data_IF_896015787538
#
_entry.id   IF_896015787538
#
_cell.length_a   1.000
_cell.length_b   1.000
_cell.length_c   1.000
_cell.angle_alpha   90.00
_cell.angle_beta   90.00
_cell.angle_gamma   90.00
#
_symmetry.space_group_name_H-M   'P 1'
#
loop_
_entity.id
_entity.type
_entity.pdbx_description
1 polymer ?
#
# COMPACT_ATOMS: atom_id res chain seq x y z
N UNK A 1 -12.52 -65.40 18.36
CA UNK A 1 -13.02 -64.12 17.18
C UNK A 1 -12.44 -62.93 18.12
N UNK A 2 -12.39 -62.62 19.20
CA UNK A 2 -11.94 -61.23 19.82
C UNK A 2 -10.42 -61.12 19.46
N UNK A 3 -9.75 -61.55 19.36
CA UNK A 3 -8.59 -61.36 19.43
C UNK A 3 -8.12 -61.20 17.17
N UNK A 4 -8.90 -61.47 16.68
CA UNK A 4 -9.15 -61.13 15.05
C UNK A 4 -9.91 -59.48 15.09
N UNK A 5 -10.77 -59.24 15.84
CA UNK A 5 -11.40 -58.28 15.89
C UNK A 5 -10.24 -57.00 16.56
N UNK A 6 -9.61 -57.58 17.59
CA UNK A 6 -8.36 -56.62 17.59
C UNK A 6 -7.36 -56.23 16.88
N UNK A 7 -7.24 -57.01 16.20
CA UNK A 7 -6.35 -56.83 15.00
C UNK A 7 -6.78 -56.13 14.03
N UNK A 8 -7.89 -56.20 13.42
CA UNK A 8 -9.12 -55.59 12.38
C UNK A 8 -8.68 -53.84 13.23
N UNK A 9 -9.22 -53.65 14.06
CA UNK A 9 -8.98 -52.30 14.81
C UNK A 9 -8.08 -51.80 14.98
N UNK A 10 -6.86 -52.40 14.63
CA UNK A 10 -5.55 -52.03 14.92
C UNK A 10 -5.27 -51.37 13.42
N UNK A 11 -5.39 -52.52 12.52
CA UNK A 11 -4.94 -52.05 11.09
C UNK A 11 -5.88 -50.91 10.65
N UNK A 12 -6.83 -50.90 11.01
CA UNK A 12 -7.60 -49.73 11.06
C UNK A 12 -7.33 -48.39 11.18
N UNK A 13 -7.12 -48.22 12.53
CA UNK A 13 -6.30 -47.42 13.29
C UNK A 13 -5.15 -46.50 12.66
N UNK A 14 -4.07 -47.66 12.22
CA UNK A 14 -2.90 -47.55 12.17
C UNK A 14 -3.41 -47.08 10.74
N UNK A 15 -3.83 -47.53 9.51
CA UNK A 15 -4.01 -46.96 8.16
C UNK A 15 -4.71 -45.50 8.56
N UNK A 16 -5.66 -45.01 9.07
CA UNK A 16 -6.02 -43.91 9.41
C UNK A 16 -4.84 -42.98 9.95
N UNK A 17 -4.29 -43.32 10.66
CA UNK A 17 -2.89 -42.54 11.30
C UNK A 17 -1.90 -42.29 9.63
N UNK A 18 -1.82 -43.50 8.97
CA UNK A 18 -1.12 -42.89 7.46
C UNK A 18 -1.71 -42.21 6.90
N UNK A 19 -3.15 -42.24 6.76
CA UNK A 19 -3.75 -41.08 6.00
C UNK A 19 -3.53 -39.87 6.35
N UNK A 20 -3.95 -39.88 7.32
CA UNK A 20 -3.56 -38.09 8.12
C UNK A 20 -2.22 -37.91 8.15
N UNK A 21 -1.29 -38.57 8.16
CA UNK A 21 0.53 -38.42 7.71
C UNK A 21 0.70 -38.05 6.08
N UNK A 22 -0.07 -38.61 5.40
CA UNK A 22 -0.04 -38.28 4.36
C UNK A 22 -0.92 -37.03 3.89
N UNK A 23 -1.70 -36.66 4.72
CA UNK A 23 -2.64 -35.71 3.78
C UNK A 23 -2.19 -34.29 4.54
N UNK A 24 -1.79 -34.67 5.84
CA UNK A 24 -1.15 -33.34 6.47
C UNK A 24 0.22 -33.20 6.21
N UNK A 25 1.11 -33.94 5.76
CA UNK A 25 3.04 -33.88 4.73
C UNK A 25 1.95 -33.01 3.89
N UNK A 26 1.24 -33.48 2.86
CA UNK A 26 0.66 -32.85 1.83
C UNK A 26 0.50 -31.81 1.83
N UNK A 27 -0.74 -31.14 2.35
CA UNK A 27 -0.68 -30.08 3.09
C UNK A 27 0.29 -28.89 3.28
N UNK A 28 1.43 -29.75 4.34
CA UNK A 28 2.38 -28.76 5.00
C UNK A 28 3.10 -28.34 2.99
N UNK A 29 3.58 -29.28 2.55
CA UNK A 29 4.52 -29.52 1.46
C UNK A 29 3.74 -28.06 0.03
N UNK A 30 1.83 -28.09 0.37
CA UNK A 30 1.53 -27.33 -0.39
C UNK A 30 1.41 -25.69 0.22
N UNK A 31 1.44 -25.40 1.62
CA UNK A 31 1.51 -24.52 2.55
C UNK A 31 2.93 -23.56 2.15
N UNK A 32 3.96 -24.69 2.05
CA UNK A 32 5.38 -24.38 2.24
C UNK A 32 5.76 -23.97 0.79
N UNK A 33 5.14 -24.47 -0.50
CA UNK A 33 5.04 -23.68 -1.63
C UNK A 33 4.46 -22.70 -1.75
N UNK A 34 3.32 -22.47 -1.61
CA UNK A 34 2.64 -21.04 -1.19
C UNK A 34 3.48 -19.64 -0.65
N UNK A 35 4.16 -19.91 0.37
CA UNK A 35 4.91 -19.09 1.38
C UNK A 35 6.20 -19.00 0.23
N UNK A 36 6.76 -19.76 0.26
CA UNK A 36 7.81 -19.73 -0.97
C UNK A 36 7.48 -18.58 -1.84
N UNK A 37 6.56 -18.60 -2.87
CA UNK A 37 6.12 -17.63 -4.03
C UNK A 37 5.76 -16.42 -3.36
N UNK A 38 4.79 -16.33 -2.08
CA UNK A 38 4.53 -15.11 -1.45
C UNK A 38 6.13 -14.17 -0.94
N UNK A 39 7.01 -14.85 -0.89
CA UNK A 39 8.06 -14.07 0.13
C UNK A 39 9.46 -14.09 -0.76
N UNK A 40 8.74 -14.68 -1.94
CA UNK A 40 10.37 -15.25 -2.70
C UNK A 40 11.01 -13.54 -3.38
N UNK A 41 10.37 -12.65 -3.19
CA UNK A 41 11.13 -11.13 -3.39
C UNK A 41 11.31 -10.57 -2.32
N UNK A 42 10.90 -11.19 -1.12
CA UNK A 42 10.95 -10.56 0.55
C UNK A 42 13.09 -10.62 0.62
N UNK A 43 13.07 -9.36 0.48
CA UNK A 43 15.02 -9.66 0.55
C UNK A 43 15.49 -9.50 2.04
N UNK A 44 16.19 -9.73 2.60
CA UNK A 44 16.85 -9.83 4.11
C UNK A 44 16.80 -7.81 4.65
N UNK A 45 17.32 -7.33 3.53
CA UNK A 45 16.98 -6.06 3.90
C UNK A 45 16.34 -5.55 3.98
N UNK A 46 14.91 -6.23 3.59
CA UNK A 46 13.93 -5.60 3.74
C UNK A 46 12.98 -6.25 5.14
N UNK A 47 13.48 -7.60 5.38
CA UNK A 47 12.85 -7.61 6.82
C UNK A 47 13.68 -7.29 7.77
N UNK A 48 14.52 -6.56 7.35
CA UNK A 48 15.19 -5.64 8.87
C UNK A 48 14.65 -4.46 8.86
N UNK A 49 14.23 -4.07 7.63
CA UNK A 49 13.17 -2.41 7.91
C UNK A 49 12.15 -2.88 8.03
N UNK A 50 11.30 -4.21 9.09
CA UNK A 50 10.06 -4.30 8.94
C UNK A 50 10.27 -4.96 10.56
N UNK A 51 9.41 -4.04 11.58
CA UNK A 51 9.45 -3.54 13.21
C UNK A 51 8.32 -5.32 13.80
N UNK A 52 8.95 -5.98 14.68
CA UNK A 52 7.71 -7.41 15.19
C UNK A 52 6.73 -6.41 15.93
N UNK A 53 5.57 -7.13 15.73
CA UNK A 53 4.44 -6.68 16.42
C UNK A 53 4.10 -8.16 17.21
N UNK A 54 3.33 -8.21 17.97
CA UNK A 54 2.81 -9.13 18.99
C UNK A 54 1.89 -9.70 17.93
N UNK A 55 0.87 -10.76 18.04
CA UNK A 55 -0.22 -11.04 17.93
C UNK A 55 -1.38 -10.34 18.15
N UNK A 56 -2.49 -10.16 17.18
CA UNK A 56 -3.31 -9.36 17.98
C UNK A 56 -3.39 -7.61 18.34
N UNK A 57 -1.78 -7.34 18.40
CA UNK A 57 -1.74 -6.02 18.09
C UNK A 57 -1.52 -5.14 17.07
N UNK A 58 -2.31 -3.70 17.02
CA UNK A 58 -2.22 -2.85 15.97
C UNK A 58 -0.58 -2.90 15.14
N UNK A 59 -0.84 -2.80 13.90
CA UNK A 59 0.11 -2.77 13.23
C UNK A 59 0.25 -1.72 12.18
N UNK A 60 0.90 -1.44 11.02
CA UNK A 60 1.26 -0.59 9.61
C UNK A 60 1.76 -1.86 8.76
N UNK A 61 1.23 -1.47 7.96
CA UNK A 61 1.56 -2.54 6.48
C UNK A 61 1.31 -1.51 5.50
N UNK A 62 2.78 -1.48 4.69
CA UNK A 62 3.23 -0.39 3.59
C UNK A 62 2.22 -1.45 2.31
N UNK A 63 1.49 -1.24 1.59
CA UNK A 63 1.11 -1.84 0.12
C UNK A 63 1.42 -0.74 -0.66
N UNK A 64 2.16 -1.30 -1.96
CA UNK A 64 2.94 -0.78 -3.08
C UNK A 64 2.26 -1.18 -4.05
N UNK A 65 1.43 -0.68 -4.94
CA UNK A 65 1.18 -1.29 -6.24
C UNK A 65 2.40 -0.62 -7.27
N UNK A 66 3.27 -1.84 -7.88
CA UNK A 66 3.92 -1.65 -9.20
C UNK A 66 3.44 -1.86 -10.15
N UNK A 67 3.87 -1.34 -11.22
CA UNK A 67 3.64 -1.27 -12.44
C UNK A 67 4.55 -1.50 -13.02
N UNK A 68 4.71 -2.89 -13.66
CA UNK A 68 5.95 -3.59 -13.77
C UNK A 68 5.60 -4.27 -15.62
N UNK A 69 5.57 -3.14 -16.12
CA UNK A 69 5.17 -3.20 -17.58
C UNK A 69 6.41 -3.14 -18.47
N UNK A 70 6.63 -4.76 -18.99
CA UNK A 70 8.01 -4.74 -19.67
C UNK A 70 8.41 -4.44 -21.10
N UNK A 71 7.02 -3.36 -21.61
CA UNK A 71 7.33 -2.70 -22.95
C UNK A 71 7.98 -1.52 -22.56
N UNK A 72 8.76 -0.85 -20.77
CA UNK A 72 9.09 0.22 -21.06
C UNK A 72 10.90 -0.07 -20.66
N UNK A 73 11.54 -1.19 -21.36
CA UNK A 73 12.87 -1.51 -21.18
C UNK A 73 13.63 -0.99 -22.08
N UNK A 74 13.14 -0.17 -23.53
CA UNK A 74 13.64 0.25 -24.30
C UNK A 74 13.94 1.98 -23.70
N UNK A 75 13.77 2.57 -22.91
CA UNK A 75 14.11 3.99 -22.27
C UNK A 75 15.07 4.21 -20.98
N UNK A 76 15.83 3.41 -21.17
CA UNK A 76 17.03 3.31 -19.63
C UNK A 76 17.45 4.63 -19.56
N UNK A 77 17.31 5.66 -20.22
CA UNK A 77 17.75 6.70 -20.20
C UNK A 77 17.33 7.89 -18.99
N UNK A 78 15.50 7.88 -19.59
CA UNK A 78 14.63 7.72 -18.28
C UNK A 78 14.22 7.53 -17.29
N UNK A 79 14.69 6.06 -17.60
CA UNK A 79 13.51 4.98 -15.85
C UNK A 79 14.78 4.26 -15.52
N UNK A 80 15.97 3.94 -16.08
CA UNK A 80 17.12 3.28 -15.09
C UNK A 80 17.01 1.44 -16.18
N UNK A 81 17.84 0.78 -15.74
CA UNK A 81 18.06 -0.27 -15.77
C UNK A 81 16.65 -0.92 -15.93
N UNK A 82 16.63 -2.45 -16.66
CA UNK A 82 15.42 -3.22 -16.43
C UNK A 82 14.96 -3.67 -15.16
N UNK A 83 16.23 -3.96 -14.05
CA UNK A 83 15.65 -4.27 -12.78
C UNK A 83 14.94 -3.00 -11.46
N UNK A 84 15.55 -1.66 -12.17
CA UNK A 84 15.18 -0.82 -11.48
C UNK A 84 14.56 0.33 -11.98
N UNK A 85 13.97 0.02 -13.21
CA UNK A 85 13.23 0.81 -13.80
C UNK A 85 11.65 1.37 -13.21
N UNK A 86 11.43 0.29 -12.08
CA UNK A 86 10.05 0.27 -11.57
C UNK A 86 10.30 1.37 -10.70
N UNK A 87 8.74 2.07 -10.68
CA UNK A 87 8.42 2.99 -9.50
C UNK A 87 6.89 2.53 -8.94
N UNK A 88 6.93 2.73 -7.36
CA UNK A 88 6.02 2.34 -6.99
C UNK A 88 4.57 3.58 -7.59
N UNK A 89 3.68 3.14 -8.00
CA UNK A 89 2.64 4.16 -8.61
C UNK A 89 1.26 4.02 -7.21
N UNK A 90 1.47 3.56 -6.31
CA UNK A 90 0.24 3.23 -5.57
C UNK A 90 0.91 3.33 -4.41
N UNK A 91 1.46 3.88 -3.16
CA UNK A 91 1.85 3.95 -2.02
C UNK A 91 0.89 4.30 -0.80
N UNK A 92 0.60 3.22 -0.24
CA UNK A 92 -0.54 3.29 0.86
C UNK A 92 -0.09 2.27 1.79
N UNK A 93 -0.52 3.41 3.21
CA UNK A 93 -0.02 2.92 4.25
C UNK A 93 -1.24 2.62 4.94
N UNK A 94 -1.10 1.14 5.48
CA UNK A 94 -2.68 0.39 6.20
C UNK A 94 -2.39 0.07 7.57
N UNK A 95 -3.28 1.13 8.19
CA UNK A 95 -3.00 0.57 9.68
C UNK A 95 -4.69 -0.50 10.10
N UNK A 96 -3.90 -1.68 10.46
CA UNK A 96 -4.69 -2.63 11.06
C UNK A 96 -4.69 -3.37 12.44
N UNK A 97 -6.28 -3.17 12.84
CA UNK A 97 -6.47 -3.37 14.45
C UNK A 97 -7.11 -4.28 14.64
N UNK A 98 -6.82 -5.59 14.40
CA UNK A 98 -7.33 -6.88 14.70
C UNK A 98 -8.24 -7.24 16.13
N UNK A 99 -7.86 -6.13 17.10
CA UNK A 99 -8.81 -5.85 18.16
C UNK A 99 -10.13 -5.42 18.42
N UNK A 100 -9.98 -4.32 17.78
CA UNK A 100 -11.21 -3.60 17.13
C UNK A 100 -11.44 -3.82 16.01
N UNK A 101 -11.60 -4.45 15.45
CA UNK A 101 -12.05 -5.05 13.85
C UNK A 101 -11.51 -3.66 12.37
N UNK A 102 -10.73 -2.50 12.81
CA UNK A 102 -10.77 -2.02 11.98
C UNK A 102 -9.42 -1.93 11.03
N UNK A 103 -9.99 -0.99 10.02
CA UNK A 103 -8.95 -0.66 9.02
C UNK A 103 -8.68 0.51 8.68
N UNK A 104 -7.67 0.96 8.59
CA UNK A 104 -7.63 2.60 7.73
C UNK A 104 -6.55 2.67 6.56
N UNK A 105 -6.60 3.06 5.88
CA UNK A 105 -6.16 2.92 4.49
C UNK A 105 -5.67 4.76 4.43
N UNK A 106 -4.38 4.86 4.07
CA UNK A 106 -4.13 6.41 3.73
C UNK A 106 -2.62 6.30 2.34
N UNK A 107 -3.33 6.71 1.43
CA UNK A 107 -2.58 6.69 0.50
C UNK A 107 -1.85 8.34 0.65
N UNK A 108 -0.34 7.97 0.03
CA UNK A 108 0.76 8.71 -0.27
C UNK A 108 0.76 9.28 -1.95
N UNK A 109 0.86 10.47 -1.88
CA UNK A 109 0.96 11.11 -3.32
C UNK A 109 2.12 10.41 -3.52
N UNK A 110 2.32 9.64 -4.95
CA UNK A 110 3.48 9.19 -5.77
C UNK A 110 4.51 10.26 -6.14
N UNK A 111 4.05 12.34 -6.27
CA UNK A 111 4.68 13.35 -6.94
C UNK A 111 5.31 13.34 -5.49
N UNK A 112 5.31 13.40 -4.05
CA UNK A 112 5.42 13.91 -2.69
C UNK A 112 6.84 14.15 -2.70
N UNK A 113 7.10 15.25 -2.72
CA UNK A 113 8.63 15.91 -2.91
C UNK A 113 9.38 15.31 -0.99
N UNK A 114 10.68 14.40 -1.55
CA UNK A 114 11.12 13.90 0.02
C UNK A 114 12.96 14.40 -0.46
N UNK A 115 13.53 14.10 0.50
CA UNK A 115 14.68 14.38 0.75
C UNK A 115 15.33 12.57 1.28
N UNK A 116 15.74 11.79 -0.31
CA UNK A 116 16.35 11.16 -0.52
C UNK A 116 17.59 10.98 0.06
N UNK A 117 18.48 9.56 0.10
CA UNK A 117 19.87 9.50 0.42
C UNK A 117 20.51 10.17 -0.41
N UNK A 118 21.70 10.72 0.23
CA UNK A 118 22.40 12.01 -0.23
C UNK A 118 22.24 13.31 0.13
N UNK A 119 21.05 13.16 0.46
CA UNK A 119 20.20 14.64 0.52
C UNK A 119 19.33 15.24 -0.53
N UNK A 120 19.58 14.38 -1.96
CA UNK A 120 18.75 14.63 -2.94
C UNK A 120 17.05 14.66 -2.91
N UNK A 121 16.87 16.11 -2.89
CA UNK A 121 15.05 16.11 -3.35
C UNK A 121 14.71 15.27 -4.38
N UNK A 122 13.67 14.19 -4.69
CA UNK A 122 12.97 13.87 -5.45
C UNK A 122 11.75 13.41 -4.83
N UNK A 123 11.20 12.61 -5.93
CA UNK A 123 9.84 12.34 -5.34
C UNK A 123 9.60 10.74 -4.73
N UNK A 124 8.90 10.57 -3.81
CA UNK A 124 9.01 9.49 -2.89
C UNK A 124 8.67 8.18 -3.18
N UNK A 125 8.20 8.20 -4.82
CA UNK A 125 8.27 7.02 -5.53
C UNK A 125 9.68 6.54 -6.38
N UNK A 126 10.50 7.51 -6.44
CA UNK A 126 11.90 7.04 -7.15
C UNK A 126 12.79 6.40 -6.08
N UNK A 127 12.29 6.45 -4.72
CA UNK A 127 12.79 5.32 -3.53
C UNK A 127 12.82 3.62 -3.98
N UNK A 128 11.93 3.48 -5.05
CA UNK A 128 11.73 2.23 -5.11
C UNK A 128 12.78 1.86 -5.70
N UNK A 129 13.17 2.95 -7.36
CA UNK A 129 13.71 2.67 -7.97
C UNK A 129 15.40 2.74 -7.66
N UNK A 130 15.71 3.60 -6.94
CA UNK A 130 17.10 3.82 -5.96
C UNK A 130 17.35 2.81 -4.90
N UNK A 131 16.44 2.23 -4.09
CA UNK A 131 16.61 1.20 -3.68
C UNK A 131 15.59 0.10 -2.74
N UNK A 132 14.61 -0.33 -4.13
CA UNK A 132 13.81 -1.18 -3.89
C UNK A 132 12.50 -1.00 -2.58
N UNK A 133 12.04 -1.99 -2.30
CA UNK A 133 10.77 -2.41 -1.39
C UNK A 133 11.73 -2.00 -0.13
N UNK A 134 12.73 -2.34 0.25
CA UNK A 134 13.95 -2.46 1.33
C UNK A 134 13.68 -0.65 2.02
N UNK A 135 14.63 0.32 0.69
CA UNK A 135 14.53 1.62 0.95
C UNK A 135 13.20 2.96 0.73
N UNK A 136 12.18 2.28 -0.13
CA UNK A 136 11.00 2.52 -0.15
C UNK A 136 9.90 2.67 1.31
N UNK A 137 10.01 1.09 1.91
CA UNK A 137 9.50 0.75 3.34
C UNK A 137 10.30 1.70 4.62
N UNK A 138 11.70 2.29 4.35
CA UNK A 138 12.03 3.11 5.15
C UNK A 138 11.91 4.81 4.92
N UNK A 139 11.97 5.12 3.48
CA UNK A 139 11.44 6.34 3.76
C UNK A 139 10.02 6.53 3.97
N UNK A 140 9.14 5.62 3.75
CA UNK A 140 7.64 5.89 3.99
C UNK A 140 7.19 5.68 5.31
N UNK A 141 7.98 4.63 6.29
CA UNK A 141 8.20 4.90 7.80
C UNK A 141 8.64 6.17 8.21
N UNK A 142 9.77 6.59 7.82
CA UNK A 142 10.20 7.99 8.13
C UNK A 142 9.39 9.02 8.09
N UNK A 143 8.64 9.40 6.44
CA UNK A 143 7.72 10.28 5.68
C UNK A 143 6.20 10.16 7.11
N UNK A 144 6.30 9.10 7.26
CA UNK A 144 4.62 9.00 8.10
C UNK A 144 5.08 8.95 9.55
N UNK A 145 6.30 9.02 10.00
CA UNK A 145 6.75 8.70 11.71
C UNK A 145 6.01 7.43 12.34
N UNK A 146 5.93 6.81 11.59
CA UNK A 146 5.37 5.40 12.43
C UNK A 146 6.18 4.40 11.74
N UNK A 147 6.08 2.93 12.84
CA UNK A 147 7.11 1.41 12.46
C UNK A 147 6.38 0.98 11.35
N UNK A 148 6.67 0.93 10.48
CA UNK A 148 5.76 -0.79 9.30
C UNK A 148 6.70 -2.01 9.34
N UNK A 149 5.13 -2.55 10.33
CA UNK A 149 5.77 -4.08 10.49
C UNK A 149 5.21 -5.35 9.67
N UNK A 150 4.56 -5.01 8.28
CA UNK A 150 4.40 -5.88 7.36
C UNK A 150 4.64 -5.07 6.09
N UNK A 151 4.54 -5.55 5.11
CA UNK A 151 4.58 -5.25 3.63
C UNK A 151 4.00 -6.31 2.85
N UNK A 152 3.28 -5.52 1.83
CA UNK A 152 2.53 -6.00 0.55
C UNK A 152 3.15 -5.35 -0.76
N UNK A 153 3.59 -5.90 -1.87
CA UNK A 153 3.31 -5.55 -3.41
C UNK A 153 2.60 -6.01 -4.36
N UNK A 154 1.76 -5.43 -5.21
CA UNK A 154 0.84 -5.97 -5.81
C UNK A 154 1.34 -5.46 -7.39
N UNK A 155 1.75 -6.75 -8.32
CA UNK A 155 1.85 -6.63 -9.41
C UNK A 155 0.81 -5.55 -10.11
N UNK A 156 0.74 -4.75 -10.30
CA UNK A 156 -0.55 -4.24 -11.34
C UNK A 156 -1.30 -5.13 -12.41
N UNK A 157 -0.43 -5.58 -13.34
CA UNK A 157 -1.36 -6.10 -14.17
C UNK A 157 -1.81 -7.79 -14.28
N UNK A 158 -1.08 -8.62 -13.02
CA UNK A 158 -1.22 -9.88 -12.31
C UNK A 158 -2.50 -9.42 -10.99
N UNK A 159 -2.61 -8.06 -10.91
CA UNK A 159 -4.41 -7.68 -9.89
C UNK A 159 -5.60 -8.55 -10.71
N UNK A 160 -5.47 -8.27 -11.74
CA UNK A 160 -6.28 -9.09 -12.69
C UNK A 160 -6.88 -9.82 -12.16
N UNK A 161 -6.27 -11.33 -12.48
CA UNK A 161 -6.74 -12.46 -11.70
C UNK A 161 -7.05 -12.72 -10.68
N UNK A 162 -6.76 -11.59 -9.47
CA UNK A 162 -7.01 -11.39 -7.94
C UNK A 162 -8.79 -10.98 -7.90
N UNK A 163 -8.73 -10.01 -8.63
CA UNK A 163 -10.31 -9.29 -8.98
C UNK A 163 -11.34 -10.63 -9.69
N UNK A 164 -10.87 -11.47 -10.58
CA UNK A 164 -11.54 -12.38 -11.26
C UNK A 164 -11.74 -13.58 -10.42
N UNK A 165 -11.05 -13.95 -9.53
CA UNK A 165 -11.34 -14.86 -8.69
C UNK A 165 -12.52 -14.90 -7.45
N UNK A 166 -12.14 -13.21 -7.52
CA UNK A 166 -13.10 -12.96 -6.17
C UNK A 166 -14.60 -12.81 -6.91
N UNK A 167 -14.58 -12.68 -8.14
CA UNK A 167 -15.95 -13.02 -8.77
C UNK A 167 -16.22 -11.41 -9.26
N UNK A 168 -15.02 -10.36 -9.44
CA UNK A 168 -14.99 -8.99 -9.58
C UNK A 168 -15.47 -8.22 -8.70
N UNK A 169 -15.44 -7.08 -8.73
CA UNK A 169 -15.36 -5.50 -7.74
C UNK A 169 -16.98 -4.65 -8.01
N UNK A 170 -17.70 -4.86 -6.92
CA UNK A 170 -18.48 -3.67 -6.97
C UNK A 170 -18.54 -2.23 -6.10
N UNK A 171 -17.81 -1.10 -7.15
CA UNK A 171 -17.68 0.13 -6.56
C UNK A 171 -19.07 1.43 -7.07
N UNK A 172 -19.24 2.36 -6.18
CA UNK A 172 -19.66 3.33 -6.51
C UNK A 172 -18.98 4.16 -6.90
N UNK A 173 -19.34 4.72 -8.37
CA UNK A 173 -18.44 5.79 -8.86
C UNK A 173 -18.95 7.37 -8.33
N UNK A 174 -18.51 8.41 -7.89
CA UNK A 174 -19.27 9.39 -7.76
C UNK A 174 -19.15 10.34 -8.64
N UNK A 175 -18.60 10.05 -10.08
CA UNK A 175 -18.51 10.48 -11.17
C UNK A 175 -17.89 9.96 -12.26
N UNK A 176 -18.78 10.09 -13.95
CA UNK A 176 -18.43 8.98 -14.74
C UNK A 176 -16.93 9.18 -14.88
N UNK A 177 -16.29 8.31 -15.50
CA UNK A 177 -15.07 8.24 -16.24
C UNK A 177 -15.06 7.76 -17.10
N UNK A 178 -14.69 8.44 -18.36
CA UNK A 178 -14.52 8.97 -19.67
C UNK A 178 -12.65 9.01 -19.54
N UNK A 179 -12.11 7.46 -20.56
CA UNK A 179 -10.77 7.77 -20.67
C UNK A 179 -10.80 6.69 -21.85
N UNK A 180 -11.25 7.67 -22.90
CA UNK A 180 -11.10 6.29 -24.09
C UNK A 180 -9.66 6.58 -24.98
N UNK A 181 -8.85 7.62 -24.93
CA UNK A 181 -7.45 7.70 -25.41
C UNK A 181 -6.11 7.02 -24.52
N UNK A 182 -6.49 6.64 -23.34
CA UNK A 182 -5.18 5.85 -21.99
C UNK A 182 -5.86 4.62 -21.66
N UNK A 183 -7.02 4.43 -21.25
CA UNK A 183 -7.43 3.75 -20.69
C UNK A 183 -8.26 2.80 -21.27
N UNK A 184 -8.86 3.27 -22.10
CA UNK A 184 -10.27 2.96 -22.81
C UNK A 184 -11.16 3.12 -22.55
N UNK A 185 -11.63 3.42 -20.84
CA UNK A 185 -12.97 3.21 -20.10
C UNK A 185 -13.64 4.20 -20.11
N UNK A 186 -15.46 3.66 -20.50
CA UNK A 186 -16.40 4.31 -20.68
C UNK A 186 -17.37 3.72 -19.13
N UNK A 187 -17.39 4.89 -18.30
CA UNK A 187 -18.11 4.13 -16.94
C UNK A 187 -18.92 5.16 -16.68
N UNK A 188 -20.45 5.23 -16.35
CA UNK A 188 -21.20 6.04 -15.74
C UNK A 188 -20.66 6.33 -14.21
N UNK A 189 -21.43 7.10 -13.47
CA UNK A 189 -21.34 7.42 -12.59
C UNK A 189 -22.41 6.52 -11.68
N UNK A 190 -22.21 5.84 -10.19
CA UNK A 190 -23.08 5.15 -9.28
C UNK A 190 -22.43 3.93 -9.36
N UNK A 191 -23.10 2.73 -9.22
CA UNK A 191 -22.87 1.16 -8.74
C UNK A 191 -22.43 0.75 -10.28
N UNK A 192 -21.46 0.32 -9.88
CA UNK A 192 -20.73 -0.62 -11.14
C UNK A 192 -19.98 -1.63 -10.59
N UNK A 193 -20.38 -2.71 -11.39
CA UNK A 193 -20.02 -4.38 -11.35
C UNK A 193 -18.53 -4.66 -11.91
N UNK A 194 -17.38 -4.24 -11.99
CA UNK A 194 -16.09 -4.43 -12.57
C UNK A 194 -15.77 -5.94 -12.59
N UNK A 195 -15.17 -6.32 -13.77
CA UNK A 195 -14.13 -7.61 -13.99
C UNK A 195 -12.69 -6.98 -14.05
N UNK A 196 -12.06 -8.08 -13.55
CA UNK A 196 -10.74 -7.93 -12.95
C UNK A 196 -9.31 -6.50 -14.23
N UNK A 197 -10.18 -6.55 -15.51
CA UNK A 197 -9.21 -6.24 -16.28
C UNK A 197 -10.27 -4.58 -16.17
N UNK A 198 -11.30 -4.65 -16.05
CA UNK A 198 -11.59 -2.87 -15.58
C UNK A 198 -11.52 -2.34 -14.36
N UNK A 199 -11.43 -3.38 -13.27
CA UNK A 199 -10.52 -2.66 -12.18
C UNK A 199 -8.89 -2.56 -11.94
N UNK A 200 -8.64 -3.25 -12.85
CA UNK A 200 -7.62 -2.81 -13.12
C UNK A 200 -6.71 -1.34 -14.20
N UNK A 201 -7.43 -1.46 -14.87
CA UNK A 201 -7.68 0.38 -15.41
C UNK A 201 -8.45 1.34 -15.29
N UNK A 202 -9.06 1.37 -14.17
CA UNK A 202 -9.76 2.00 -13.04
C UNK A 202 -9.03 2.40 -12.48
N UNK A 203 -7.84 1.39 -11.17
CA UNK A 203 -7.14 1.43 -10.87
C UNK A 203 -5.98 2.54 -11.03
N UNK A 204 -5.48 2.64 -12.47
CA UNK A 204 -4.56 2.95 -13.52
C UNK A 204 -4.64 4.38 -14.21
N UNK A 205 -6.25 4.94 -14.09
CA UNK A 205 -7.23 5.72 -14.68
C UNK A 205 -7.00 7.34 -13.89
N UNK A 206 -6.58 8.13 -14.62
CA UNK A 206 -5.95 9.57 -14.13
C UNK A 206 -6.78 10.20 -14.74
N UNK A 207 -6.46 10.76 -16.56
CA UNK A 207 -7.13 11.60 -17.32
C UNK A 207 -8.46 11.23 -17.32
N UNK A 208 -9.23 10.15 -17.32
CA UNK A 208 -10.46 10.52 -16.94
C UNK A 208 -11.13 11.22 -15.98
N UNK A 209 -10.62 11.46 -15.26
CA UNK A 209 -10.87 12.94 -14.10
C UNK A 209 -10.48 14.02 -14.70
N UNK A 210 -9.77 14.56 -15.37
CA UNK A 210 -8.63 15.69 -16.05
C UNK A 210 -9.82 16.98 -15.42
N UNK A 211 -11.26 16.69 -16.17
CA UNK A 211 -12.53 17.86 -15.83
C UNK A 211 -12.89 17.89 -14.35
N UNK A 212 -12.56 17.24 -13.30
CA UNK A 212 -13.28 17.40 -12.22
C UNK A 212 -11.90 17.58 -11.44
N UNK A 213 -10.60 18.02 -11.82
CA UNK A 213 -9.75 18.77 -10.57
C UNK A 213 -8.61 17.27 -10.58
N UNK A 214 -7.81 17.13 -9.56
CA UNK A 214 -6.31 16.13 -9.47
C UNK A 214 -6.94 14.18 -10.20
N UNK A 215 -6.47 14.17 -10.98
CA UNK A 215 -6.73 12.90 -11.56
C UNK A 215 -5.67 11.29 -10.82
N UNK A 216 -4.99 12.63 -10.31
CA UNK A 216 -4.13 10.86 -9.20
C UNK A 216 -4.69 11.31 -7.81
N UNK A 217 -5.43 11.97 -7.54
CA UNK A 217 -6.36 11.43 -6.28
C UNK A 217 -7.52 10.57 -6.73
N UNK A 218 -7.98 11.21 -7.53
CA UNK A 218 -9.41 9.91 -8.07
C UNK A 218 -8.42 8.80 -8.27
N UNK A 219 -7.21 8.47 -9.17
CA UNK A 219 -6.67 6.82 -8.70
C UNK A 219 -6.86 6.54 -7.63
N UNK A 220 -6.08 7.76 -6.85
CA UNK A 220 -5.37 6.87 -5.24
C UNK A 220 -7.42 6.58 -4.38
N UNK A 221 -8.11 7.28 -4.43
CA UNK A 221 -9.50 6.59 -4.30
C UNK A 221 -9.98 5.74 -4.73
N UNK A 222 -9.80 5.54 -5.98
CA UNK A 222 -10.41 4.39 -6.83
C UNK A 222 -9.52 2.97 -6.20
N UNK A 223 -8.49 3.23 -6.66
CA UNK A 223 -7.50 2.13 -5.63
C UNK A 223 -7.86 1.66 -4.29
N UNK A 224 -7.95 2.30 -3.24
CA UNK A 224 -8.91 2.16 -2.03
C UNK A 224 -10.26 2.01 -1.93
N UNK A 225 -11.00 2.26 -2.89
CA UNK A 225 -12.88 1.73 -2.98
C UNK A 225 -12.10 -0.24 -3.34
N UNK A 226 -11.65 -0.08 -4.57
CA UNK A 226 -11.30 -1.32 -4.74
C UNK A 226 -10.64 -2.68 -4.27
N UNK A 227 -9.48 -2.36 -3.83
CA UNK A 227 -8.89 -2.79 -2.51
C UNK A 227 -10.08 -3.38 -1.15
N UNK A 228 -10.92 -1.90 -0.72
CA UNK A 228 -11.52 -2.63 0.20
C UNK A 228 -12.94 -3.70 -0.18
N UNK A 229 -13.41 -3.65 -1.06
CA UNK A 229 -13.98 -4.66 -2.12
C UNK A 229 -13.25 -6.00 -1.95
N UNK A 230 -12.26 -5.92 -2.38
CA UNK A 230 -11.72 -7.09 -2.49
C UNK A 230 -11.20 -7.65 -0.93
N UNK A 231 -10.86 -7.07 -0.08
CA UNK A 231 -11.06 -7.92 0.94
C UNK A 231 -12.47 -7.96 1.89
N UNK A 232 -13.49 -7.24 1.34
CA UNK A 232 -15.20 -7.69 2.00
C UNK A 232 -15.47 -8.82 1.14
N UNK A 233 -15.10 -9.36 0.02
CA UNK A 233 -15.16 -10.30 -1.04
C UNK A 233 -14.82 -11.31 -0.10
N UNK A 234 -12.94 -11.07 -0.16
CA UNK A 234 -12.34 -12.38 0.47
C UNK A 234 -12.80 -12.47 1.87
N UNK A 235 -13.21 -11.51 2.47
CA UNK A 235 -13.56 -12.28 3.93
C UNK A 235 -14.78 -12.70 4.33
N UNK A 236 -15.81 -12.66 3.28
CA UNK A 236 -17.20 -13.10 3.12
C UNK A 236 -17.32 -14.53 2.69
N UNK A 237 -16.12 -15.03 1.93
CA UNK A 237 -16.03 -16.06 0.92
C UNK A 237 -16.43 -17.30 1.71
N UNK A 238 -16.50 -18.37 1.24
CA UNK A 238 -16.31 -19.75 1.75
C UNK A 238 -14.69 -19.86 1.92
N UNK A 239 -14.70 -20.92 2.75
CA UNK A 239 -12.81 -21.31 2.55
C UNK A 239 -12.33 -21.72 1.89
N UNK A 240 -13.11 -22.48 0.86
CA UNK A 240 -12.41 -22.88 -0.67
C UNK A 240 -12.06 -22.11 -1.71
N UNK A 241 -12.92 -20.78 -1.68
CA UNK A 241 -12.99 -19.84 -2.36
C UNK A 241 -11.24 -18.63 -2.00
N UNK A 242 -11.61 -18.80 0.34
CA UNK A 242 -10.52 -18.12 0.53
C UNK A 242 -8.76 -18.44 -0.09
N UNK A 243 -8.87 -20.04 0.22
CA UNK A 243 -7.39 -20.85 0.40
C UNK A 243 -7.03 -20.56 -1.49
N UNK A 244 -8.14 -20.41 -2.39
CA UNK A 244 -8.07 -20.34 -4.24
C UNK A 244 -7.72 -18.67 -4.18
N UNK A 245 -8.10 -18.03 -3.37
CA UNK A 245 -7.70 -16.38 -3.33
C UNK A 245 -6.40 -16.67 -3.27
N UNK A 246 -6.07 -17.04 -2.25
CA UNK A 246 -4.76 -17.05 -1.36
C UNK A 246 -3.45 -17.40 -2.48
N UNK A 247 -4.24 -18.68 -2.82
CA UNK A 247 -3.49 -19.45 -3.73
C UNK A 247 -2.87 -18.54 -5.34
N UNK A 248 -4.08 -17.89 -5.46
CA UNK A 248 -3.73 -17.14 -6.98
C UNK A 248 -3.10 -15.71 -6.65
N UNK A 249 -3.65 -14.98 -5.13
CA UNK A 249 -2.45 -14.13 -4.30
C UNK A 249 -0.83 -14.44 -4.71
N UNK A 250 -0.25 -15.31 -4.20
CA UNK A 250 0.94 -15.75 -4.16
C UNK A 250 1.93 -15.76 -5.91
N UNK A 251 1.05 -15.66 -6.65
CA UNK A 251 1.67 -15.55 -7.97
C UNK A 251 1.52 -14.01 -8.23
N UNK A 252 1.11 -13.10 -7.52
CA UNK A 252 0.32 -11.70 -8.44
C UNK A 252 1.03 -10.94 -6.82
N UNK A 253 1.05 -11.28 -5.66
CA UNK A 253 1.89 -10.50 -4.22
C UNK A 253 2.75 -11.08 -4.21
N UNK A 254 3.75 -10.11 -3.36
CA UNK A 254 5.16 -10.33 -2.88
C UNK A 254 4.94 -9.48 -1.27
N UNK A 255 5.03 -10.66 -0.12
CA UNK A 255 4.52 -10.09 1.30
C UNK A 255 5.34 -10.94 1.88
N UNK A 256 6.09 -10.34 3.12
CA UNK A 256 6.42 -10.83 4.59
C UNK A 256 5.83 -12.18 4.78
N UNK A 257 4.30 -11.45 4.47
CA UNK A 257 3.36 -12.42 5.58
C UNK A 257 3.16 -13.82 5.10
N UNK A 258 3.33 -14.74 6.14
CA UNK A 258 3.04 -16.09 5.74
C UNK A 258 1.25 -16.55 5.17
N UNK A 259 0.79 -17.63 4.82
CA UNK A 259 -0.49 -18.35 4.65
C UNK A 259 -1.14 -18.01 6.21
N UNK A 260 -0.18 -18.93 7.22
CA UNK A 260 -1.11 -19.02 8.25
C UNK A 260 -1.34 -17.91 8.85
N UNK A 261 -0.06 -16.64 8.57
CA UNK A 261 -0.46 -15.07 9.23
C UNK A 261 -1.17 -14.59 8.40
N UNK A 262 -1.71 -15.01 7.14
CA UNK A 262 -2.67 -14.36 6.46
C UNK A 262 -4.23 -14.90 6.85
N UNK A 263 -4.19 -16.37 7.08
CA UNK A 263 -5.45 -16.83 7.58
C UNK A 263 -5.59 -16.18 8.95
N UNK A 264 -4.77 -16.01 9.81
CA UNK A 264 -5.48 -15.74 11.29
C UNK A 264 -5.76 -14.40 11.11
N UNK A 265 -5.42 -13.53 10.39
CA UNK A 265 -5.63 -12.22 10.57
C UNK A 265 -7.19 -12.28 9.95
N UNK A 266 -7.39 -12.80 8.62
CA UNK A 266 -8.83 -12.44 8.10
C UNK A 266 -9.60 -13.44 9.34
N UNK A 267 -9.52 -14.74 10.12
CA UNK A 267 -10.17 -15.04 11.10
C UNK A 267 -10.36 -14.12 11.88
N UNK A 268 -9.27 -12.89 12.66
CA UNK A 268 -9.72 -12.04 13.67
C UNK A 268 -10.71 -10.97 12.97
N UNK A 269 -10.68 -10.85 11.66
CA UNK A 269 -11.60 -9.94 10.88
C UNK A 269 -12.00 -9.65 9.91
N UNK A 270 -12.91 -11.22 10.28
CA UNK A 270 -13.95 -11.85 9.53
C UNK A 270 -15.49 -11.02 10.12
N UNK A 271 -15.10 -10.46 11.16
CA UNK A 271 -16.72 -9.50 11.14
C UNK A 271 -16.54 -7.90 10.73
N UNK A 272 -15.38 -7.49 10.40
CA UNK A 272 -15.26 -6.27 9.54
C UNK A 272 -16.12 -6.10 8.78
N UNK A 273 -17.25 -4.58 8.87
CA UNK A 273 -18.30 -4.29 7.76
C UNK A 273 -17.08 -2.95 7.29
N UNK A 274 -17.17 -3.52 5.93
CA UNK A 274 -16.31 -2.38 5.39
C UNK A 274 -17.02 -1.02 4.92
N UNK A 275 -18.15 -0.60 5.20
CA UNK A 275 -18.84 0.45 5.41
C UNK A 275 -18.57 1.32 6.06
N UNK A 276 -18.19 0.66 7.65
CA UNK A 276 -18.56 1.25 8.97
C UNK A 276 -16.86 1.33 9.45
N UNK A 277 -15.82 0.30 8.94
CA UNK A 277 -14.66 -0.44 10.08
C UNK A 277 -13.50 -0.21 8.95
N UNK A 278 -13.81 0.33 7.77
CA UNK A 278 -13.00 0.51 6.52
C UNK A 278 -12.79 2.31 7.05
N UNK A 279 -11.83 2.73 7.45
CA UNK A 279 -11.69 4.40 7.00
C UNK A 279 -10.31 4.48 6.07
N UNK A 280 -10.98 5.61 5.26
CA UNK A 280 -9.74 5.89 4.39
C UNK A 280 -9.46 7.46 4.25
N UNK A 281 -8.12 7.58 3.56
CA UNK A 281 -7.41 8.87 3.56
C UNK A 281 -6.42 9.20 2.54
N UNK A 282 -6.71 10.33 2.21
CA UNK A 282 -5.09 10.53 1.12
C UNK A 282 -4.21 11.89 1.74
N UNK A 283 -2.96 12.06 1.58
CA UNK A 283 -2.33 12.83 1.83
C UNK A 283 -2.62 14.21 1.34
N UNK A 284 -2.52 15.28 2.57
CA UNK A 284 -3.00 16.35 1.88
C UNK A 284 -1.51 17.00 1.23
N UNK A 285 -1.54 17.75 0.37
CA UNK A 285 -0.92 17.75 -0.68
C UNK A 285 -1.16 19.51 -1.65
N UNK A 286 0.08 20.00 -1.89
CA UNK A 286 -0.43 21.26 -3.02
C UNK A 286 0.85 20.89 -4.16
N UNK A 287 0.02 20.95 -5.38
CA UNK A 287 1.52 20.62 -6.65
C UNK A 287 1.82 22.04 -6.49
N UNK A 288 3.14 21.50 -7.20
CA UNK A 288 4.20 22.61 -7.48
C UNK A 288 4.87 22.30 -8.56
N UNK A 289 5.18 23.28 -9.56
CA UNK A 289 6.24 23.32 -10.76
C UNK A 289 7.43 23.66 -10.10
N UNK A 290 8.41 22.87 -10.60
CA UNK A 290 9.61 23.08 -9.83
C UNK A 290 10.42 22.71 -10.53
N UNK A 291 11.74 22.71 -11.37
CA UNK A 291 12.94 22.40 -12.10
C UNK A 291 12.39 21.35 -13.54
N UNK A 292 11.50 22.37 -13.91
CA UNK A 292 11.18 21.66 -15.12
C UNK A 292 10.13 20.27 -14.76
N UNK A 293 10.05 20.17 -13.62
CA UNK A 293 9.29 18.69 -12.86
C UNK A 293 8.22 19.00 -12.27
N UNK A 294 6.84 18.18 -12.19
CA UNK A 294 5.52 18.60 -11.14
C UNK A 294 5.99 17.57 -9.98
N UNK A 295 5.69 18.09 -8.70
CA UNK A 295 5.95 17.55 -7.56
C UNK A 295 4.78 17.84 -6.18
N UNK A 296 4.33 17.13 -5.82
CA UNK A 296 3.09 17.30 -4.67
C UNK A 296 3.83 17.70 -2.96
N UNK A 297 4.00 18.97 -2.94
CA UNK A 297 4.19 19.51 -1.64
C UNK A 297 2.95 19.11 -0.24
N UNK A 298 3.54 18.13 0.44
CA UNK A 298 3.24 17.48 1.95
C UNK A 298 2.52 18.72 2.61
N UNK A 299 1.51 18.99 3.10
CA UNK A 299 0.69 20.30 4.47
C UNK A 299 1.12 19.51 5.25
N UNK A 300 2.29 19.89 5.96
CA UNK A 300 2.93 18.99 7.02
C UNK A 300 1.79 19.36 8.13
N UNK A 301 1.55 20.14 8.73
CA UNK A 301 0.67 20.11 9.76
C UNK A 301 -0.64 19.53 9.68
N UNK A 302 -1.21 19.55 8.53
CA UNK A 302 -2.64 18.81 8.16
C UNK A 302 -2.35 17.20 8.11
N UNK A 303 -0.70 17.17 7.81
CA UNK A 303 -0.30 15.61 7.54
C UNK A 303 -0.65 15.05 8.97
N UNK A 304 0.07 15.84 9.73
CA UNK A 304 0.45 15.50 11.56
C UNK A 304 -0.70 15.20 12.25
N UNK A 305 -1.95 16.65 11.90
CA UNK A 305 -2.86 15.91 12.30
C UNK A 305 -3.81 14.84 11.71
N UNK A 306 -3.62 14.31 10.62
CA UNK A 306 -3.93 12.97 10.20
C UNK A 306 -3.89 11.92 10.85
N UNK A 307 -2.25 11.59 10.94
CA UNK A 307 -1.44 10.73 11.31
C UNK A 307 -1.99 10.90 12.63
N UNK A 308 -1.91 11.42 13.00
CA UNK A 308 -2.19 11.60 14.69
C UNK A 308 -3.18 10.93 14.84
N UNK A 309 -4.12 11.39 14.36
CA UNK A 309 -5.65 10.66 14.38
C UNK A 309 -5.72 9.33 14.05
N UNK A 310 -4.97 8.84 12.50
CA UNK A 310 -4.76 7.65 12.62
C UNK A 310 -4.54 6.76 13.34
N UNK A 311 -3.10 6.93 14.01
CA UNK A 311 -2.64 6.37 15.21
C UNK A 311 -4.01 6.13 16.42
N UNK A 312 -4.17 6.95 16.71
CA UNK A 312 -5.52 7.33 17.67
C UNK A 312 -6.32 5.82 16.93
N UNK A 313 -6.69 5.44 15.85
CA UNK A 313 -7.50 4.51 15.34
C UNK A 313 -9.21 5.63 15.13
N UNK A 314 -9.10 6.68 14.94
CA UNK A 314 -9.74 7.99 14.55
C UNK A 314 -9.84 7.84 12.99
N UNK A 315 -11.01 8.38 12.25
CA UNK A 315 -10.96 8.85 11.02
C UNK A 315 -9.63 9.62 10.68
N UNK A 316 -9.41 9.68 9.41
CA UNK A 316 -7.98 10.21 9.04
C UNK A 316 -8.78 12.24 9.27
N UNK A 317 -9.61 12.09 8.98
CA UNK A 317 -10.36 13.72 8.68
C UNK A 317 -11.61 13.90 9.92
N UNK A 318 -11.23 15.34 10.01
CA UNK A 318 -11.72 15.84 12.15
C UNK A 318 -13.58 16.32 11.40
N UNK A 319 -14.30 15.47 11.18
CA UNK A 319 -15.98 15.86 11.20
C UNK A 319 -16.04 17.51 11.63
N UNK A 320 -15.47 17.91 12.70
CA UNK A 320 -15.55 19.79 12.91
C UNK A 320 -14.91 20.54 11.73
N UNK A 321 -14.05 19.92 11.20
CA UNK A 321 -13.27 20.99 10.02
C UNK A 321 -14.58 20.99 8.81
N UNK A 322 -15.48 20.52 9.10
CA UNK A 322 -16.36 20.19 8.09
C UNK A 322 -16.05 20.03 6.74
N UNK A 323 -16.47 19.25 5.49
CA UNK A 323 -16.11 19.15 4.11
C UNK A 323 -15.01 18.67 3.84
N UNK A 324 -13.82 18.22 4.49
CA UNK A 324 -13.04 16.72 4.36
C UNK A 324 -14.04 15.90 4.17
N UNK A 325 -15.10 15.80 2.88
CA UNK A 325 -16.29 14.59 2.70
C UNK A 325 -15.54 13.48 2.79
N UNK A 326 -16.11 12.42 3.61
CA UNK A 326 -15.72 11.01 3.69
C UNK A 326 -15.79 10.59 2.90
N UNK A 327 -16.63 10.96 1.49
CA UNK A 327 -15.93 10.45 0.19
C UNK A 327 -14.70 10.32 -0.07
N UNK A 328 -14.31 11.66 0.18
CA UNK A 328 -12.96 11.66 -0.26
C UNK A 328 -11.88 10.67 0.34
N UNK A 329 -12.23 9.91 1.14
CA UNK A 329 -11.91 8.70 1.07
C UNK A 329 -12.01 7.54 0.34
N UNK A 330 -13.40 7.53 -0.15
CA UNK A 330 -13.95 6.51 -1.64
C UNK A 330 -14.25 6.44 -2.66
N UNK A 331 -14.20 7.88 -2.79
CA UNK A 331 -14.18 8.71 -4.32
C UNK A 331 -13.22 10.00 -4.40
N UNK A 332 -12.07 10.46 -3.72
CA UNK A 332 -11.74 11.68 -4.06
C UNK A 332 -12.39 12.74 -3.55
N UNK A 333 -13.72 12.72 -2.63
CA UNK A 333 -14.02 14.29 -2.18
C UNK A 333 -13.98 15.38 -2.81
N UNK A 334 -14.28 14.71 -4.65
CA UNK A 334 -14.13 15.97 -5.13
C UNK A 334 -15.50 15.92 -6.13
N UNK A 335 -16.54 16.64 -5.17
CA UNK A 335 -17.67 17.48 -5.51
C UNK A 335 -17.29 18.82 -6.23
N UNK A 336 -18.42 19.57 -6.27
CA UNK A 336 -18.54 20.93 -6.14
C UNK A 336 -16.73 21.82 -5.83
N UNK A 337 -16.02 20.94 -4.91
CA UNK A 337 -14.99 21.58 -4.29
C UNK A 337 -13.73 21.30 -4.99
N UNK A 338 -13.68 19.76 -5.91
CA UNK A 338 -12.78 20.05 -7.04
C UNK A 338 -12.79 20.86 -8.38
N UNK A 339 -14.13 20.95 -8.52
CA UNK A 339 -14.21 22.15 -9.52
C UNK A 339 -13.89 23.27 -9.23
N UNK A 340 -14.33 23.53 -7.57
CA UNK A 340 -13.13 24.90 -7.27
C UNK A 340 -11.82 25.02 -7.04
N UNK A 341 -11.26 23.44 -6.37
CA UNK A 341 -9.57 23.44 -6.70
C UNK A 341 -8.97 23.45 -8.13
N UNK A 342 -9.85 23.33 -8.78
CA UNK A 342 -9.17 23.43 -10.20
C UNK A 342 -9.37 24.84 -11.25
N UNK A 343 -10.65 25.44 -10.62
CA UNK A 343 -10.60 27.10 -10.97
C UNK A 343 -9.32 27.98 -10.00
N UNK A 344 -9.04 27.21 -8.78
CA UNK A 344 -8.18 27.96 -7.49
C UNK A 344 -7.07 27.81 -7.93
N UNK A 345 -6.66 26.34 -8.89
CA UNK A 345 -4.98 26.14 -9.36
C UNK A 345 -5.00 26.63 -10.73
N UNK A 346 -5.16 27.92 -10.48
CA UNK A 346 -4.79 29.19 -11.67
C UNK A 346 -3.18 28.67 -12.01
N UNK A 347 -2.95 28.90 -13.30
CA UNK A 347 -1.39 28.72 -13.67
C UNK A 347 -0.48 28.56 -12.50
N UNK A 348 0.59 27.43 -12.30
CA UNK A 348 1.47 26.95 -10.91
C UNK A 348 2.14 28.50 -10.94
N UNK A 349 2.36 28.96 -9.62
CA UNK A 349 3.06 29.97 -9.33
C UNK A 349 4.73 29.44 -9.90
N UNK A 350 5.10 29.70 -10.64
CA UNK A 350 6.95 29.33 -10.56
C UNK A 350 7.68 30.02 -9.39
N UNK A 351 7.58 29.07 -8.33
CA UNK A 351 8.61 29.57 -7.39
C UNK A 351 10.28 29.55 -7.85
N UNK A 352 10.54 30.94 -7.83
CA UNK A 352 12.14 31.16 -8.69
C UNK A 352 12.64 30.90 -7.02
N UNK A 353 13.56 30.08 -6.72
CA UNK A 353 14.53 30.09 -5.87
C UNK A 353 15.74 31.02 -6.15
N UNK A 354 16.15 32.07 -5.46
CA UNK A 354 17.20 32.25 -5.65
C UNK A 354 18.12 31.73 -4.86
N UNK A 355 19.27 30.94 -5.43
CA UNK A 355 20.23 30.42 -4.99
C UNK A 355 20.67 30.74 -2.95
N UNK A 356 19.76 31.81 -3.15
CA UNK A 356 20.29 32.32 -1.16
C UNK A 356 19.02 31.58 -0.14
N UNK A 357 17.81 30.70 -0.76
CA UNK A 357 17.14 30.41 0.56
C UNK A 357 17.68 29.31 0.38
N UNK A 358 18.73 29.08 1.71
CA UNK A 358 19.30 28.01 2.24
C UNK A 358 17.78 28.19 3.37
N UNK A 359 17.49 26.25 3.33
CA UNK A 359 16.28 26.05 4.16
C UNK A 359 16.89 26.36 5.86
N UNK A 360 16.08 27.46 6.32
CA UNK A 360 16.72 27.48 7.50
C UNK A 360 16.27 26.01 8.40
N UNK A 361 17.19 25.42 8.72
CA UNK A 361 16.63 24.65 10.04
C UNK A 361 16.18 25.05 10.75
N UNK A 362 14.18 24.14 11.04
CA UNK A 362 13.86 24.61 11.64
C UNK A 362 13.55 23.65 12.32
N UNK A 363 14.58 24.01 13.45
CA UNK A 363 14.44 23.61 14.82
C UNK A 363 12.96 23.04 15.82
N UNK A 364 12.77 21.94 15.44
CA UNK A 364 11.16 21.65 16.23
C UNK A 364 11.75 21.67 18.01
N UNK A 365 11.28 23.00 18.11
CA UNK A 365 11.15 22.49 19.86
C UNK A 365 9.46 22.15 19.66
N UNK A 366 10.20 20.51 20.47
CA UNK A 366 9.42 19.67 20.78
C UNK A 366 8.66 20.37 22.18
N UNK A 367 7.70 20.59 22.89
CA UNK A 367 6.87 21.08 23.91
C UNK A 367 6.52 19.52 24.20
N UNK A 368 7.43 19.63 25.64
CA UNK A 368 7.64 18.06 26.23
C UNK A 368 6.16 18.23 27.29
N UNK A 369 5.18 18.72 26.84
CA UNK A 369 4.07 18.94 27.71
C UNK A 369 2.97 17.97 27.48
N UNK A 370 2.83 17.17 26.40
CA UNK A 370 2.09 16.08 25.96
C UNK A 370 3.16 14.56 26.01
N UNK A 371 3.21 13.95 27.26
CA UNK A 371 3.58 13.19 28.10
C UNK A 371 2.95 11.64 28.04
N UNK A 372 2.98 11.58 26.59
CA UNK A 372 3.24 9.88 25.96
C UNK A 372 5.10 9.37 25.84
N UNK A 373 5.13 8.41 26.91
CA UNK A 373 6.38 7.73 27.27
C UNK A 373 6.96 6.83 25.71
N UNK A 374 7.20 6.89 24.33
CA UNK A 374 7.90 6.80 23.73
C UNK A 374 9.17 6.32 24.29
N UNK A 375 9.45 5.28 24.28
CA UNK A 375 11.00 5.01 24.41
C UNK A 375 12.06 5.05 23.11
N UNK A 376 12.58 6.28 23.29
CA UNK A 376 12.93 6.22 22.45
C UNK A 376 14.18 5.59 21.94
N UNK A 377 14.01 4.95 20.99
CA UNK A 377 15.02 3.67 20.45
C UNK A 377 16.07 4.86 19.59
N UNK A 378 17.26 5.68 20.06
CA UNK A 378 18.08 5.72 19.91
C UNK A 378 18.82 5.55 19.19
N UNK A 379 18.73 5.57 18.04
CA UNK A 379 19.48 4.91 16.36
C UNK A 379 20.39 5.78 16.74
N UNK A 380 21.54 5.18 16.94
CA UNK A 380 23.44 5.78 16.98
C UNK A 380 23.50 5.95 15.31
N UNK A 381 23.20 7.00 14.86
CA UNK A 381 23.90 7.10 13.60
C UNK A 381 25.94 7.11 13.67
N UNK A 382 25.84 6.52 13.79
CA UNK A 382 27.75 6.55 13.48
C UNK A 382 27.73 5.03 13.19
N UNK A 383 28.46 4.47 11.86
CA UNK A 383 28.73 3.43 11.33
C UNK A 383 28.79 3.77 9.99
N UNK A 384 28.76 4.76 9.11
CA UNK A 384 29.52 4.33 7.46
C UNK A 384 30.58 4.55 7.36
N UNK A 385 31.92 3.27 7.06
CA UNK A 385 33.23 3.68 7.16
C UNK A 385 33.08 4.14 5.70
N UNK A 386 33.63 5.05 5.56
CA UNK A 386 34.66 5.65 4.41
C UNK A 386 35.62 5.03 3.67
N UNK A 387 35.30 4.36 2.79
CA UNK A 387 35.84 3.61 1.72
C UNK A 387 36.83 4.71 0.71
N UNK A 388 37.91 4.82 1.59
CA UNK A 388 39.29 5.88 0.89
C UNK A 388 39.01 5.15 -0.30
N UNK A 389 39.07 6.00 -1.75
CA UNK A 389 39.68 6.18 -2.63
C UNK A 389 41.38 6.43 -2.70
N UNK A 390 42.09 5.71 -2.96
CA UNK A 390 43.48 5.86 -3.14
C UNK A 390 43.30 5.98 -4.49
N UNK A 391 44.45 7.74 -4.67
CA UNK A 391 44.70 7.73 -6.08
C UNK A 391 46.36 7.08 -6.30
N UNK A 392 46.43 6.44 -7.08
CA UNK A 392 47.94 6.61 -7.71
C UNK A 392 47.33 7.09 -9.23
N UNK A 393 48.45 7.80 -9.47
CA UNK A 393 48.82 8.26 -10.85
C UNK A 393 50.06 7.59 -11.50
N UNK A 394 49.67 7.24 -12.78
CA UNK A 394 50.57 7.66 -13.40
C UNK A 394 50.03 7.38 -15.05
#
# INVERSE_FOLDING_TARGET
MARQRRRGIRVAIISLLAILLVVGGAGAIYISNINARLSAKVSQDLREQLVEVEPEETFYLLLLGVDKDQGRTEDTEHYGTSETAYRSDSIMLCRIDPKNVKVTMVSIHRDTLVYLAGGKADKINASYAMGGPAYTTQVVSEFCDVPISHYAEVDLDRFISIVDQVGGVTVDLPVPVYDPQYTGLDLPAGIQTLNGEEAALLCRCRHGYDKYGDGDRYRAANQRMVFSEIIKKVLKSDPATMAATITTMADSVTTDLDVVEILDLASQMSSLNVETDIMTGMEPTEGVFYNETWYEICLKDQWRKMMMRVHQGLSPYDEEEGEYDSTAGVAGGVGEEGDRAAEAAGTPEVIETTEEDSYEDYDYDYDESYGYGYNSYGYNYNGYNTYGYNSYGY
#
